data_IF_443896498598
#
_entry.id   IF_443896498598
#
_cell.length_a   1.000
_cell.length_b   1.000
_cell.length_c   1.000
_cell.angle_alpha   90.00
_cell.angle_beta   90.00
_cell.angle_gamma   90.00
#
_symmetry.space_group_name_H-M   'P 1'
#
loop_
_entity.id
_entity.type
_entity.pdbx_description
1 polymer ?
#
# COMPACT_ATOMS: atom_id res chain seq x y z
N UNK A 1 10.89 11.57 -22.99
CA UNK A 1 10.13 10.62 -23.44
C UNK A 1 9.92 9.71 -22.58
N UNK A 2 10.60 8.68 -21.63
CA UNK A 2 10.43 7.94 -20.28
C UNK A 2 9.95 9.18 -19.41
N UNK A 3 10.18 10.52 -18.81
CA UNK A 3 9.73 11.21 -18.26
C UNK A 3 8.17 11.90 -18.84
N UNK A 4 7.81 11.73 -19.75
CA UNK A 4 6.50 12.45 -19.93
C UNK A 4 5.64 11.07 -19.62
N UNK A 5 5.64 9.39 -20.20
CA UNK A 5 4.96 8.72 -20.00
C UNK A 5 5.24 8.08 -18.21
N UNK A 6 6.17 8.62 -17.38
CA UNK A 6 6.38 8.49 -15.70
C UNK A 6 5.41 9.19 -15.46
N UNK A 7 5.09 10.59 -15.62
CA UNK A 7 4.00 11.99 -15.32
C UNK A 7 2.93 11.24 -15.24
N UNK A 8 2.75 10.78 -16.78
CA UNK A 8 1.28 10.18 -17.39
C UNK A 8 0.93 9.47 -16.13
N UNK A 9 1.55 8.58 -15.79
CA UNK A 9 1.62 7.39 -15.40
C UNK A 9 1.06 8.25 -13.76
N UNK A 10 1.93 8.45 -13.44
CA UNK A 10 1.82 8.97 -11.67
C UNK A 10 0.26 9.81 -11.38
N UNK A 11 0.13 10.94 -12.79
CA UNK A 11 -1.49 11.54 -12.93
C UNK A 11 -2.65 10.45 -12.55
N UNK A 12 -2.15 9.36 -13.59
CA UNK A 12 -3.57 8.37 -13.55
C UNK A 12 -3.78 7.69 -11.98
N UNK A 13 -2.49 7.32 -11.43
CA UNK A 13 -2.36 6.57 -10.25
C UNK A 13 -2.85 7.64 -9.04
N UNK A 14 -2.63 8.84 -9.60
CA UNK A 14 -3.22 9.62 -8.44
C UNK A 14 -4.74 9.71 -8.40
N UNK A 15 -5.45 9.92 -9.68
CA UNK A 15 -6.78 9.98 -9.82
C UNK A 15 -7.40 8.59 -9.66
N UNK A 16 -6.93 7.63 -9.78
CA UNK A 16 -7.34 6.10 -9.18
C UNK A 16 -7.85 6.30 -8.24
N UNK A 17 -6.86 6.71 -7.03
CA UNK A 17 -6.63 6.97 -5.44
C UNK A 17 -7.78 7.75 -5.26
N UNK A 18 -8.23 8.93 -5.73
CA UNK A 18 -8.50 9.74 -5.38
C UNK A 18 -10.11 9.38 -5.92
N UNK A 19 -10.71 8.64 -6.65
CA UNK A 19 -11.88 8.23 -6.93
C UNK A 19 -11.85 6.80 -6.23
N UNK A 20 -11.24 6.36 -6.21
CA UNK A 20 -11.34 4.71 -5.15
C UNK A 20 -12.67 4.95 -4.24
N UNK A 21 -13.30 3.80 -4.19
CA UNK A 21 -14.51 3.64 -2.87
C UNK A 21 -13.45 3.32 -2.15
N UNK A 22 -13.80 3.32 -0.31
CA UNK A 22 -13.03 2.97 0.42
C UNK A 22 -12.65 1.38 0.48
N UNK A 23 -13.42 0.90 -0.41
CA UNK A 23 -13.32 -0.99 -0.71
C UNK A 23 -12.28 -1.17 -1.66
N UNK A 24 -11.81 -0.35 -2.98
CA UNK A 24 -11.04 -0.53 -3.05
C UNK A 24 -10.06 0.40 -2.87
N UNK A 25 -9.79 1.48 -2.21
CA UNK A 25 -8.64 1.88 -1.19
C UNK A 25 -7.82 0.82 -1.09
N UNK A 26 -8.96 0.19 0.06
CA UNK A 26 -8.36 -1.40 0.91
C UNK A 26 -7.29 -2.67 0.38
N UNK A 27 -8.23 -2.51 -1.49
CA UNK A 27 -7.60 -3.42 -2.16
C UNK A 27 -6.45 -3.38 -2.31
N UNK A 28 -6.53 -1.90 -2.88
CA UNK A 28 -4.76 -0.98 -3.58
C UNK A 28 -4.03 -1.22 -2.38
N UNK A 29 -4.35 -1.42 -1.12
CA UNK A 29 -2.97 -0.72 0.05
C UNK A 29 -2.89 -2.54 -0.15
N UNK A 30 -3.26 -3.33 0.23
CA UNK A 30 -2.76 -5.29 0.19
C UNK A 30 -2.19 -5.26 -1.34
N UNK A 31 -2.24 -4.70 -2.37
CA UNK A 31 -1.86 -4.80 -3.19
C UNK A 31 -0.52 -4.56 -3.41
N UNK A 32 -0.26 -3.01 -2.67
CA UNK A 32 0.68 -2.44 -2.74
C UNK A 32 1.88 -3.26 -1.93
N UNK A 33 1.24 -3.33 -1.03
CA UNK A 33 2.14 -3.83 0.70
C UNK A 33 2.93 -4.73 0.32
N UNK A 34 1.73 -6.02 -0.69
CA UNK A 34 1.80 -7.61 -1.14
C UNK A 34 3.28 -7.69 -2.63
N UNK A 35 2.98 -6.55 -3.48
CA UNK A 35 4.50 -5.71 -4.46
C UNK A 35 5.32 -5.39 -3.54
N UNK A 36 5.71 -4.87 -2.40
CA UNK A 36 6.66 -4.31 -1.82
C UNK A 36 7.40 -5.09 -0.77
N UNK A 37 6.59 -6.56 -0.57
CA UNK A 37 7.12 -7.34 0.03
C UNK A 37 7.92 -8.80 -0.79
N UNK A 38 7.48 -8.63 -2.51
CA UNK A 38 7.97 -9.34 -3.09
C UNK A 38 9.49 -8.60 -3.70
N UNK A 39 9.40 -7.31 -3.40
CA UNK A 39 10.57 -6.65 -3.90
C UNK A 39 11.44 -6.80 -2.59
N UNK A 40 11.01 -7.14 -1.95
CA UNK A 40 11.99 -7.16 -0.67
C UNK A 40 12.75 -8.21 -0.62
N UNK A 41 11.72 -9.38 -0.93
CA UNK A 41 12.26 -11.06 -1.06
C UNK A 41 13.18 -11.18 -2.20
N UNK A 42 12.88 -10.48 -3.24
CA UNK A 42 13.88 -10.53 -4.43
C UNK A 42 15.62 -9.57 -3.96
N UNK A 43 15.45 -8.34 -3.50
CA UNK A 43 16.28 -7.94 -3.32
C UNK A 43 17.29 -8.59 -2.19
N UNK A 44 16.55 -8.65 -1.20
CA UNK A 44 17.33 -9.99 -0.22
C UNK A 44 18.16 -11.18 -0.91
N UNK A 45 17.91 -11.61 -1.44
CA UNK A 45 18.76 -12.20 -2.43
C UNK A 45 19.64 -11.87 -3.61
N UNK A 46 19.34 -10.90 -3.57
CA UNK A 46 20.88 -9.89 -4.44
C UNK A 46 22.09 -9.41 -3.26
N UNK A 47 23.14 -9.94 -3.41
CA UNK A 47 24.63 -9.25 -3.36
C UNK A 47 24.32 -7.74 -3.10
N UNK A 48 24.39 -7.35 -1.69
CA UNK A 48 24.59 -5.69 -1.60
C UNK A 48 23.29 -5.02 -1.61
N UNK A 49 22.18 -5.67 -1.80
CA UNK A 49 20.99 -5.06 -2.09
C UNK A 49 20.04 -5.23 -0.69
N UNK A 50 21.07 -5.22 0.45
CA UNK A 50 19.69 -5.50 2.03
C UNK A 50 19.27 -4.42 2.35
N UNK A 51 20.25 -2.80 1.99
CA UNK A 51 19.90 -1.60 2.33
C UNK A 51 18.31 -1.33 1.28
N UNK A 52 18.45 -1.74 0.67
CA UNK A 52 17.30 -1.65 -0.54
C UNK A 52 16.06 -2.23 0.11
N UNK A 53 16.38 -3.86 0.46
CA UNK A 53 15.05 -4.59 1.01
C UNK A 53 14.62 -3.96 2.45
N UNK A 54 15.78 -3.69 2.90
CA UNK A 54 14.91 -2.43 4.12
C UNK A 54 14.07 -1.39 3.86
N UNK A 55 14.50 -0.49 3.06
CA UNK A 55 13.58 0.37 2.15
C UNK A 55 11.77 -0.07 2.13
N UNK A 56 11.73 -1.41 1.18
CA UNK A 56 10.70 -2.29 0.80
C UNK A 56 9.95 -2.39 2.40
N UNK A 57 10.36 -3.09 2.92
CA UNK A 57 10.08 -3.23 4.61
C UNK A 57 9.41 -2.49 5.24
N UNK A 58 10.22 -1.43 5.42
CA UNK A 58 9.54 -0.60 5.91
C UNK A 58 8.19 0.41 5.35
N UNK A 59 8.29 0.28 3.37
CA UNK A 59 7.26 0.99 2.97
C UNK A 59 6.13 -0.41 3.13
N UNK A 60 6.30 -1.62 2.86
CA UNK A 60 5.07 -2.81 3.70
C UNK A 60 4.41 -2.43 5.29
N UNK A 61 5.04 -1.83 5.68
CA UNK A 61 4.97 -1.71 7.40
C UNK A 61 4.22 -0.49 7.56
N UNK A 62 4.67 0.72 6.63
CA UNK A 62 3.52 1.83 6.48
C UNK A 62 2.57 1.69 5.92
N UNK A 63 2.41 1.17 5.29
CA UNK A 63 0.59 0.60 4.10
C UNK A 63 0.02 -0.40 5.01
N UNK A 64 0.65 -1.40 6.28
CA UNK A 64 0.13 -1.96 7.00
C UNK A 64 -0.38 -0.77 7.79
N UNK A 65 0.45 -0.43 8.64
CA UNK A 65 -0.15 0.88 9.54
C UNK A 65 -1.63 1.96 8.68
N UNK A 66 -1.33 1.93 7.55
CA UNK A 66 -2.32 2.48 6.67
C UNK A 66 -3.59 1.51 6.68
N UNK A 67 -3.77 0.73 6.42
CA UNK A 67 -5.01 -0.64 6.62
C UNK A 67 -4.91 -0.52 8.36
N UNK A 68 -4.24 -1.02 9.10
CA UNK A 68 -5.23 -0.88 10.23
C UNK A 68 -5.80 0.44 10.84
N UNK A 69 -4.92 1.37 10.37
CA UNK A 69 -5.72 2.39 10.65
C UNK A 69 -7.41 2.51 10.00
N UNK A 70 -7.59 2.49 9.11
CA UNK A 70 -8.46 2.08 7.86
C UNK A 70 -9.58 1.65 8.75
N UNK A 71 -8.97 0.12 9.45
CA UNK A 71 -9.97 -0.76 9.45
C UNK A 71 -10.73 -0.57 11.48
N UNK A 72 -9.69 0.01 11.81
CA UNK A 72 -10.16 1.25 13.26
C UNK A 72 -11.03 1.97 13.13
N UNK A 73 -11.32 2.86 12.22
CA UNK A 73 -11.90 3.48 12.01
C UNK A 73 -13.39 3.00 11.56
N UNK A 74 -13.81 1.50 10.97
CA UNK A 74 -14.73 1.13 10.97
C UNK A 74 -15.20 -0.20 12.11
N UNK A 75 -14.39 -0.49 12.81
CA UNK A 75 -14.70 -1.26 13.76
C UNK A 75 -15.84 -0.56 15.09
N UNK A 76 -15.39 0.47 15.62
CA UNK A 76 -16.11 1.50 16.34
C UNK A 76 -17.89 1.11 15.95
N UNK A 77 -17.62 1.60 14.80
CA UNK A 77 -19.27 1.72 14.16
C UNK A 77 -19.95 0.71 14.18
N UNK A 78 -19.11 -0.68 13.40
CA UNK A 78 -19.39 -2.15 14.13
C UNK A 78 -19.96 -2.24 15.53
N UNK A 79 -19.03 -2.16 16.45
CA UNK A 79 -19.62 -2.21 17.50
C UNK A 79 -20.79 -1.33 18.33
N UNK A 80 -20.94 -0.76 17.58
CA UNK A 80 -22.37 0.11 18.15
C UNK A 80 -23.81 -0.22 16.88
N UNK A 81 -23.13 -0.72 16.04
CA UNK A 81 -24.77 -1.43 15.40
C UNK A 81 -24.55 -3.07 15.95
N UNK A 82 -23.77 -3.92 16.54
CA UNK A 82 -23.73 -5.21 16.89
C UNK A 82 -23.73 -4.78 18.93
N UNK A 83 -24.66 -5.07 19.20
CA UNK A 83 -24.47 -4.86 21.00
C UNK A 83 -23.91 -6.16 21.29
N UNK A 84 -22.99 -5.91 21.87
CA UNK A 84 -22.32 -7.38 22.23
C UNK A 84 -23.10 -7.82 24.05
#
# INVERSE_FOLDING_TARGET
>A
MNYMKAQLRDEYLKQSVMTASPAELVVMLFDACIKNLKLADILLNEEGRIGDAGVRLTKAQEILGELIASLNLEIPLSHQLLPI
#
